data_IF_078162761636
#
_entry.id   IF_078162761636
#
_cell.length_a   1.000
_cell.length_b   1.000
_cell.length_c   1.000
_cell.angle_alpha   90.00
_cell.angle_beta   90.00
_cell.angle_gamma   90.00
#
_symmetry.space_group_name_H-M   'P 1'
#
loop_
_entity.id
_entity.type
_entity.pdbx_description
1 polymer ?
#
# COMPACT_ATOMS: atom_id res chain seq x y z
N UNK A 1 -9.05 27.36 30.34
CA UNK A 1 -8.41 26.36 30.26
C UNK A 1 -8.67 25.24 30.02
N UNK A 2 -8.62 25.05 28.34
CA UNK A 2 -9.30 23.63 27.70
C UNK A 2 -8.72 22.57 28.04
N UNK A 3 -9.06 21.11 28.50
CA UNK A 3 -8.95 19.96 28.92
C UNK A 3 -8.06 19.37 27.27
N UNK A 4 -7.00 18.86 26.87
CA UNK A 4 -6.96 17.98 25.92
C UNK A 4 -7.74 16.47 26.12
N UNK A 5 -8.18 16.70 24.49
CA UNK A 5 -9.18 15.26 24.27
C UNK A 5 -7.93 14.48 24.27
N UNK A 6 -8.52 13.71 24.93
CA UNK A 6 -8.15 11.85 25.11
C UNK A 6 -8.06 11.32 24.01
N UNK A 7 -7.50 11.41 22.82
CA UNK A 7 -7.26 10.66 21.63
C UNK A 7 -6.99 8.97 21.76
N UNK A 8 -8.17 8.10 21.45
CA UNK A 8 -8.35 6.96 21.72
C UNK A 8 -7.38 6.50 20.60
N UNK A 9 -5.94 5.57 20.96
CA UNK A 9 -5.03 5.04 20.29
C UNK A 9 -5.51 4.00 19.56
N UNK A 10 -6.17 3.55 18.37
CA UNK A 10 -6.10 2.28 17.71
C UNK A 10 -5.21 1.53 17.11
N UNK A 11 -5.05 0.52 18.13
CA UNK A 11 -4.02 -0.67 17.54
C UNK A 11 -4.92 -1.18 16.25
N UNK A 12 -3.37 -1.27 15.51
CA UNK A 12 -3.80 -1.86 13.93
C UNK A 12 -3.15 -3.40 14.11
N UNK A 13 -4.21 -3.89 13.21
CA UNK A 13 -3.12 -5.55 13.06
C UNK A 13 -2.15 -5.26 11.95
N UNK A 14 -1.24 -6.31 12.33
CA UNK A 14 -0.37 -6.02 11.27
C UNK A 14 -0.70 -6.93 10.09
N UNK A 15 -0.36 -6.52 9.02
CA UNK A 15 -0.74 -6.42 7.64
C UNK A 15 0.39 -7.86 6.72
N UNK A 16 -0.39 -8.52 6.31
CA UNK A 16 1.25 -9.09 5.25
C UNK A 16 2.11 -8.66 4.26
N UNK A 17 3.09 -8.41 4.73
CA UNK A 17 4.39 -8.00 3.51
C UNK A 17 5.03 -8.67 2.47
N UNK A 18 4.45 -8.22 1.70
CA UNK A 18 4.98 -9.04 0.16
C UNK A 18 6.13 -7.90 -0.16
N UNK A 19 7.64 -8.44 -0.31
CA UNK A 19 8.33 -8.24 -0.92
C UNK A 19 9.11 -8.48 -2.01
N UNK A 20 9.19 -7.60 -2.93
CA UNK A 20 9.49 -8.08 -4.09
C UNK A 20 11.01 -7.09 -4.73
N UNK A 21 12.12 -8.01 -5.80
CA UNK A 21 13.09 -7.19 -6.02
C UNK A 21 12.80 -6.15 -7.11
N UNK A 22 11.68 -6.75 -8.01
CA UNK A 22 11.36 -5.95 -9.34
C UNK A 22 9.75 -6.15 -9.57
N UNK A 23 9.43 -5.46 -10.24
CA UNK A 23 7.71 -5.27 -10.58
C UNK A 23 7.77 -3.91 -11.76
N UNK A 24 6.91 -4.42 -12.46
CA UNK A 24 6.51 -3.29 -13.55
C UNK A 24 6.20 -1.82 -12.24
N UNK A 25 4.47 -2.03 -11.41
CA UNK A 25 4.40 -0.86 -10.38
C UNK A 25 3.72 -1.84 -9.44
N UNK A 26 4.33 -1.62 -8.09
CA UNK A 26 3.43 -2.30 -6.85
C UNK A 26 1.91 -2.09 -7.12
N UNK A 27 1.24 -0.42 -7.23
CA UNK A 27 -0.16 -0.10 -7.48
C UNK A 27 -0.80 -1.15 -8.95
N UNK A 28 0.22 -1.57 -9.44
CA UNK A 28 -0.72 -2.25 -10.54
C UNK A 28 -0.52 -3.90 -10.04
N UNK A 29 0.61 -4.09 -9.22
CA UNK A 29 0.15 -5.65 -8.45
C UNK A 29 -1.40 -5.52 -7.67
N UNK A 30 -1.08 -4.70 -6.64
CA UNK A 30 -2.00 -4.39 -5.62
C UNK A 30 -3.98 -4.22 -6.89
N UNK A 31 -3.70 -4.10 -7.85
CA UNK A 31 -4.85 -3.81 -8.01
C UNK A 31 -5.00 -5.27 -9.02
N UNK A 32 -4.32 -5.87 -9.42
CA UNK A 32 -4.27 -7.70 -10.04
C UNK A 32 -4.75 -8.70 -8.95
N UNK A 33 -4.21 -8.42 -7.73
CA UNK A 33 -4.78 -8.96 -6.72
C UNK A 33 -6.01 -8.71 -5.78
N UNK A 34 -6.53 -7.41 -6.05
CA UNK A 34 -7.92 -6.95 -5.67
C UNK A 34 -8.91 -7.82 -7.09
N UNK A 35 -8.25 -7.96 -8.22
CA UNK A 35 -9.00 -8.56 -9.33
C UNK A 35 -9.32 -9.90 -9.19
N UNK A 36 -8.00 -10.60 -7.98
CA UNK A 36 -7.99 -12.08 -8.42
C UNK A 36 -8.85 -12.25 -7.11
N UNK A 37 -9.57 -11.39 -6.60
CA UNK A 37 -10.21 -11.39 -4.90
C UNK A 37 -9.84 -11.39 -3.59
N UNK A 38 -8.29 -11.10 -3.28
CA UNK A 38 -7.77 -10.68 -2.65
C UNK A 38 -8.18 -8.84 -2.06
N UNK A 39 -9.17 -9.26 -0.60
CA UNK A 39 -9.97 -8.51 -0.14
C UNK A 39 -9.37 -7.90 1.14
N UNK A 40 -7.81 -8.73 1.46
CA UNK A 40 -7.69 -8.29 3.09
C UNK A 40 -6.36 -7.48 2.85
N UNK A 41 -6.03 -6.58 4.18
CA UNK A 41 -5.27 -5.91 4.02
C UNK A 41 -3.95 -6.33 3.65
N UNK A 42 -2.90 -5.63 3.12
CA UNK A 42 -1.75 -6.10 2.30
C UNK A 42 -0.95 -5.14 1.91
N UNK A 43 0.41 -5.23 2.44
CA UNK A 43 1.58 -4.28 2.16
C UNK A 43 2.44 -5.12 0.61
N UNK A 44 2.41 -4.10 -0.18
CA UNK A 44 3.73 -4.62 -1.54
C UNK A 44 5.10 -3.38 -1.53
N UNK A 45 5.61 -4.13 -1.06
CA UNK A 45 7.11 -3.01 -1.31
C UNK A 45 8.03 -3.69 -2.85
N UNK A 46 8.57 -2.96 -3.48
CA UNK A 46 9.79 -3.75 -4.63
C UNK A 46 10.85 -2.51 -4.67
N UNK A 47 11.78 -3.39 -4.26
CA UNK A 47 13.52 -2.39 -5.04
C UNK A 47 13.63 -1.70 -5.92
N UNK A 48 13.00 -2.40 -7.06
CA UNK A 48 12.91 -1.25 -8.31
C UNK A 48 11.23 -1.69 -9.00
N UNK A 49 10.72 -0.70 -9.91
CA UNK A 49 9.78 -0.70 -10.39
C UNK A 49 10.02 0.01 -11.96
N UNK A 50 9.79 -0.70 -12.85
CA UNK A 50 10.31 -0.67 -14.30
C UNK A 50 9.09 0.65 -14.64
N UNK A 51 7.98 0.61 -14.49
CA UNK A 51 6.60 1.33 -14.93
C UNK A 51 5.62 1.76 -13.50
N UNK A 52 6.73 2.44 -12.98
CA UNK A 52 5.73 3.56 -11.79
C UNK A 52 4.74 4.22 -12.41
N UNK A 53 3.74 4.28 -11.79
CA UNK A 53 2.45 5.05 -12.17
C UNK A 53 2.40 6.66 -11.13
N UNK A 54 2.75 7.32 -11.61
CA UNK A 54 2.11 8.73 -11.07
C UNK A 54 0.86 9.43 -11.15
N UNK A 55 0.80 10.43 -10.82
CA UNK A 55 -0.55 11.29 -10.72
C UNK A 55 -0.85 11.64 -12.22
N UNK A 56 -1.71 11.51 -12.75
CA UNK A 56 -1.94 12.40 -14.08
C UNK A 56 -0.88 11.74 -15.18
N UNK A 57 -1.04 9.97 -15.38
CA UNK A 57 -0.31 9.39 -15.92
C UNK A 57 1.18 10.19 -15.88
N UNK A 58 2.13 10.93 -14.99
CA UNK A 58 3.52 11.12 -15.10
C UNK A 58 3.79 9.74 -14.59
N UNK A 59 5.28 9.40 -15.22
CA UNK A 59 5.87 8.25 -14.63
C UNK A 59 6.57 8.59 -13.26
N UNK A 60 6.28 7.90 -12.27
CA UNK A 60 7.03 7.34 -11.04
C UNK A 60 8.45 6.72 -10.61
#
# INVERSE_FOLDING_TARGET
>A
MRAPASGTVRALTPAPLVILDEIDSTNAEARRLAEAGEAGPRWIVARRQTAGRGRRGRKW
#
